data_IF_923842503040
#
_entry.id   IF_923842503040
#
_cell.length_a   1.000
_cell.length_b   1.000
_cell.length_c   1.000
_cell.angle_alpha   90.00
_cell.angle_beta   90.00
_cell.angle_gamma   90.00
#
_symmetry.space_group_name_H-M   'P 1'
#
loop_
_entity.id
_entity.type
_entity.pdbx_description
1 polymer ?
#
# COMPACT_ATOMS: atom_id res chain seq x y z
N UNK A 1 -43.77 1.18 19.25
CA UNK A 1 -42.97 0.11 18.79
C UNK A 1 -42.09 0.79 18.39
N UNK A 2 -40.91 2.02 18.41
CA UNK A 2 -39.97 2.40 18.12
C UNK A 2 -38.74 1.82 17.51
N UNK A 3 -38.76 0.77 16.22
CA UNK A 3 -37.78 0.40 15.76
C UNK A 3 -36.84 1.55 15.67
N UNK A 4 -35.75 1.71 16.57
CA UNK A 4 -34.40 2.39 16.61
C UNK A 4 -33.55 1.17 15.61
N UNK A 5 -33.43 1.74 14.50
CA UNK A 5 -32.17 0.73 13.57
C UNK A 5 -31.11 1.32 14.19
N UNK A 6 -30.25 0.10 15.09
CA UNK A 6 -29.03 0.52 15.07
C UNK A 6 -28.16 0.38 13.83
N UNK A 7 -27.61 1.50 13.66
CA UNK A 7 -26.55 1.56 12.51
C UNK A 7 -25.46 1.01 12.87
N UNK A 8 -25.19 -0.23 12.70
CA UNK A 8 -24.05 -0.81 12.36
C UNK A 8 -22.89 -0.15 11.92
N UNK A 9 -22.11 0.35 12.62
CA UNK A 9 -20.65 1.18 12.21
C UNK A 9 -20.16 -0.07 11.52
N UNK A 10 -19.93 -0.26 10.92
CA UNK A 10 -18.79 -1.58 10.19
C UNK A 10 -17.57 -0.65 10.70
N UNK A 11 -16.50 -1.44 10.97
CA UNK A 11 -15.57 -1.12 11.53
C UNK A 11 -14.38 -1.10 10.02
N UNK A 12 -14.86 0.08 9.27
CA UNK A 12 -13.86 -0.15 7.93
C UNK A 12 -13.79 1.91 7.42
N UNK A 13 -13.83 2.91 8.13
CA UNK A 13 -14.02 3.93 8.36
C UNK A 13 -12.78 4.57 9.32
N UNK A 14 -11.86 4.06 9.34
CA UNK A 14 -10.47 4.80 9.16
C UNK A 14 -10.26 5.06 8.07
N UNK A 15 -9.89 6.15 7.97
CA UNK A 15 -9.80 7.34 6.23
C UNK A 15 -8.16 6.80 6.98
N UNK A 16 -7.68 5.78 5.98
CA UNK A 16 -6.07 5.92 5.42
C UNK A 16 -5.85 6.31 5.22
N UNK A 17 -4.82 7.24 5.75
CA UNK A 17 -3.87 8.75 5.77
C UNK A 17 -2.91 8.28 4.48
N UNK A 18 -3.32 8.75 3.36
CA UNK A 18 -2.26 7.95 1.97
C UNK A 18 -1.10 9.42 2.04
N UNK A 19 0.00 8.95 1.81
CA UNK A 19 0.98 9.71 1.44
C UNK A 19 1.75 9.38 0.31
N UNK A 20 2.45 10.17 -0.72
CA UNK A 20 3.41 9.77 -1.66
C UNK A 20 4.26 9.29 -1.03
N UNK A 21 4.81 7.91 -2.33
CA UNK A 21 6.34 7.62 -1.86
C UNK A 21 7.29 8.53 -2.62
N UNK A 22 8.33 9.30 -1.89
CA UNK A 22 9.67 9.49 -2.21
C UNK A 22 10.29 8.63 -2.99
N UNK A 23 11.17 9.07 -3.88
CA UNK A 23 12.33 7.98 -4.48
C UNK A 23 12.74 6.92 -4.51
N UNK A 24 13.02 7.49 -2.81
CA UNK A 24 13.70 5.88 -2.30
C UNK A 24 13.13 4.84 -1.76
N UNK A 25 11.84 5.26 -1.16
CA UNK A 25 11.22 4.19 -0.65
C UNK A 25 10.08 3.24 -2.27
N UNK A 26 10.30 4.22 -3.36
CA UNK A 26 9.66 3.54 -4.42
C UNK A 26 10.20 2.54 -4.48
N UNK A 27 12.34 2.55 -4.73
CA UNK A 27 13.11 1.72 -4.82
C UNK A 27 13.02 0.93 -4.40
N UNK A 28 12.76 1.25 -2.80
CA UNK A 28 13.33 0.38 -1.58
C UNK A 28 11.83 -0.84 -1.90
N UNK A 29 10.63 -0.51 -2.41
CA UNK A 29 9.69 -0.81 -2.57
C UNK A 29 9.98 -2.38 -3.36
N UNK A 30 10.34 -1.95 -4.62
CA UNK A 30 10.11 -2.61 -5.92
C UNK A 30 11.30 -3.77 -5.75
N UNK A 31 12.66 -2.94 -5.17
CA UNK A 31 13.62 -4.26 -4.80
C UNK A 31 12.75 -5.30 -3.98
N UNK A 32 12.45 -5.06 -2.84
CA UNK A 32 11.70 -5.94 -1.93
C UNK A 32 11.04 -7.03 -2.77
N UNK A 33 10.20 -5.81 -3.57
CA UNK A 33 8.72 -6.98 -4.62
C UNK A 33 9.26 -8.01 -5.69
N UNK A 34 11.02 -7.41 -6.05
CA UNK A 34 11.59 -8.46 -7.09
C UNK A 34 11.92 -9.95 -6.23
N UNK A 35 12.75 -9.23 -4.96
CA UNK A 35 12.51 -10.67 -3.85
C UNK A 35 12.35 -11.41 -3.83
N UNK A 36 10.98 -10.77 -3.17
CA UNK A 36 9.72 -11.56 -2.63
C UNK A 36 9.35 -12.51 -3.20
N UNK A 37 8.72 -11.68 -4.85
CA UNK A 37 7.48 -11.81 -5.68
C UNK A 37 8.07 -12.57 -6.76
N UNK A 38 9.79 -12.21 -6.78
CA UNK A 38 10.47 -12.41 -8.37
C UNK A 38 10.13 -11.08 -9.28
N UNK A 39 9.11 -10.13 -9.71
CA UNK A 39 8.81 -9.20 -9.91
C UNK A 39 7.46 -8.37 -9.59
N UNK A 40 8.03 -7.18 -9.87
CA UNK A 40 6.15 -6.46 -9.51
C UNK A 40 5.16 -6.96 -10.58
N UNK A 41 5.17 -7.52 -11.38
CA UNK A 41 4.07 -7.97 -12.03
C UNK A 41 3.72 -8.41 -11.50
N UNK A 42 4.13 -9.87 -11.55
CA UNK A 42 3.91 -11.16 -10.40
C UNK A 42 2.83 -10.98 -9.43
N UNK A 43 3.78 -9.89 -8.42
CA UNK A 43 2.97 -9.11 -7.52
C UNK A 43 1.80 -8.65 -7.43
N UNK A 44 1.41 -7.77 -8.43
CA UNK A 44 0.01 -7.18 -9.48
C UNK A 44 -0.68 -8.24 -9.93
N UNK A 45 -0.48 -9.42 -10.26
CA UNK A 45 -1.59 -10.38 -10.67
C UNK A 45 -2.08 -11.57 -9.44
N UNK A 46 -0.97 -11.71 -8.63
CA UNK A 46 -1.27 -12.42 -7.26
C UNK A 46 -1.88 -11.30 -6.19
N UNK A 47 -2.10 -10.01 -6.55
CA UNK A 47 -2.91 -9.49 -5.20
C UNK A 47 -4.37 -8.48 -6.23
N UNK A 48 -4.76 -8.94 -7.58
CA UNK A 48 -5.64 -8.47 -8.18
C UNK A 48 -5.07 -7.20 -8.50
N UNK A 49 -4.75 -6.15 -8.62
CA UNK A 49 -3.97 -4.79 -8.59
C UNK A 49 -4.32 -4.40 -10.38
N UNK A 50 -4.41 -3.24 -10.15
CA UNK A 50 -4.25 -2.97 -11.60
C UNK A 50 -2.53 -2.15 -12.12
N UNK A 51 -2.15 -3.18 -12.50
CA UNK A 51 -0.55 -3.03 -12.99
C UNK A 51 -0.14 -1.33 -13.21
N UNK A 52 -0.82 -0.35 -13.73
CA UNK A 52 -1.07 1.04 -14.22
C UNK A 52 -1.18 2.14 -12.79
N UNK A 53 -1.82 1.49 -11.92
CA UNK A 53 -2.25 1.95 -10.69
C UNK A 53 -0.93 1.96 -9.86
N UNK A 54 -0.53 0.42 -9.40
CA UNK A 54 0.91 0.14 -9.28
C UNK A 54 2.42 1.03 -9.46
N UNK A 55 2.48 0.73 -11.29
CA UNK A 55 3.57 1.51 -11.46
C UNK A 55 3.23 3.27 -11.17
N UNK A 56 2.55 3.67 -11.21
CA UNK A 56 2.30 5.47 -10.98
C UNK A 56 2.22 5.74 -9.74
N UNK A 57 1.67 4.41 -8.59
CA UNK A 57 2.42 4.57 -7.14
C UNK A 57 4.16 4.10 -6.80
N UNK A 58 4.43 3.39 -7.29
CA UNK A 58 5.76 3.52 -7.41
C UNK A 58 6.85 4.06 -8.35
N UNK A 59 6.54 4.74 -8.71
CA UNK A 59 7.13 6.24 -9.54
C UNK A 59 6.63 7.28 -8.83
N UNK A 60 5.93 7.09 -7.62
CA UNK A 60 5.70 8.45 -6.98
C UNK A 60 4.42 9.34 -7.21
N UNK A 61 4.14 9.11 -8.84
CA UNK A 61 3.37 9.55 -9.40
C UNK A 61 1.85 9.74 -9.20
N UNK A 62 0.77 8.98 -8.24
CA UNK A 62 0.18 8.74 -7.59
C UNK A 62 -0.02 8.12 -5.95
N UNK A 63 -1.45 8.89 -5.74
CA UNK A 63 -1.23 7.34 -4.43
C UNK A 63 -2.33 6.79 -4.15
N UNK A 64 -2.63 5.92 -4.96
CA UNK A 64 -3.56 4.57 -5.58
C UNK A 64 -4.33 3.75 -4.15
N UNK A 65 -5.31 3.96 -3.03
CA UNK A 65 -5.25 4.07 -1.80
C UNK A 65 -5.44 1.78 -1.80
N UNK A 66 -6.04 1.68 -2.89
CA UNK A 66 -5.82 -0.28 -2.98
C UNK A 66 -4.48 -0.41 -2.89
N UNK A 67 -3.32 0.59 -3.53
CA UNK A 67 -2.18 -0.41 -3.85
C UNK A 67 -1.27 -0.03 -2.52
N UNK A 68 -1.49 1.18 -1.77
CA UNK A 68 -0.97 1.66 -0.62
C UNK A 68 -1.15 0.87 0.51
N UNK A 69 -2.30 0.53 0.46
CA UNK A 69 -3.03 -0.48 1.72
C UNK A 69 -2.59 -1.90 1.45
N UNK A 70 -2.38 -1.99 0.34
CA UNK A 70 -1.74 -3.89 -0.15
C UNK A 70 -0.41 -3.65 0.34
N UNK A 71 0.48 -2.30 0.08
CA UNK A 71 1.46 -2.82 0.11
C UNK A 71 1.60 -2.08 2.10
N UNK A 72 1.28 -1.64 2.60
CA UNK A 72 0.93 -2.00 4.02
C UNK A 72 0.75 -2.78 4.54
N UNK A 73 -0.24 -4.04 4.20
CA UNK A 73 -0.35 -5.27 4.36
C UNK A 73 0.65 -6.43 4.37
N UNK A 74 1.84 -5.83 3.84
CA UNK A 74 2.98 -6.57 3.28
C UNK A 74 4.13 -6.07 3.96
N UNK A 75 3.85 -5.20 4.90
CA UNK A 75 4.82 -4.74 5.51
C UNK A 75 6.07 -3.27 4.56
N UNK A 76 5.55 -3.04 3.42
CA UNK A 76 6.11 -2.43 3.17
C UNK A 76 5.73 -0.78 2.80
N UNK A 77 5.17 -0.37 3.41
CA UNK A 77 4.26 0.88 3.75
C UNK A 77 3.66 0.98 4.90
N UNK A 78 4.26 2.32 5.78
CA UNK A 78 3.60 2.85 6.89
C UNK A 78 2.83 4.17 6.82
N UNK A 79 1.77 4.16 7.11
CA UNK A 79 1.21 5.09 6.92
C UNK A 79 1.78 6.32 7.90
N UNK A 80 2.31 6.04 9.09
CA UNK A 80 2.93 6.74 10.48
C UNK A 80 4.56 7.59 9.71
N UNK A 81 5.27 6.43 9.00
CA UNK A 81 6.43 6.81 9.09
C UNK A 81 7.23 6.76 7.59
N UNK A 82 7.79 7.49 7.37
CA UNK A 82 8.92 7.52 6.12
C UNK A 82 9.75 5.85 6.29
N UNK A 83 10.12 4.82 5.11
CA UNK A 83 10.88 3.99 5.40
C UNK A 83 11.96 4.14 6.03
N UNK A 84 12.36 3.81 7.04
CA UNK A 84 14.02 4.00 7.45
C UNK A 84 15.18 3.25 6.96
N UNK A 85 15.93 3.34 6.31
CA UNK A 85 16.46 2.74 5.48
C UNK A 85 17.33 1.20 6.89
N UNK A 86 17.55 0.10 6.23
CA UNK A 86 17.75 -0.98 7.14
C UNK A 86 19.29 -0.86 6.62
N UNK A 87 19.84 -0.43 7.82
CA UNK A 87 21.43 -0.85 7.65
C UNK A 87 21.75 -1.51 7.89
N UNK A 88 22.61 -2.55 7.20
CA UNK A 88 23.65 -2.99 7.46
C UNK A 88 24.39 -3.34 8.83
N UNK A 89 23.75 -4.46 9.82
CA UNK A 89 24.51 -4.66 10.90
C UNK A 89 25.55 -5.49 10.54
#
# INVERSE_FOLDING_TARGET
MNNRMEKTILPGDERISTRYLSEFECDAIKRTLKFRFGSVAKWVRQRGLSYASVTQTLTGLAKHEKTLSMLAREGLYNFENPLVEASDV
#
